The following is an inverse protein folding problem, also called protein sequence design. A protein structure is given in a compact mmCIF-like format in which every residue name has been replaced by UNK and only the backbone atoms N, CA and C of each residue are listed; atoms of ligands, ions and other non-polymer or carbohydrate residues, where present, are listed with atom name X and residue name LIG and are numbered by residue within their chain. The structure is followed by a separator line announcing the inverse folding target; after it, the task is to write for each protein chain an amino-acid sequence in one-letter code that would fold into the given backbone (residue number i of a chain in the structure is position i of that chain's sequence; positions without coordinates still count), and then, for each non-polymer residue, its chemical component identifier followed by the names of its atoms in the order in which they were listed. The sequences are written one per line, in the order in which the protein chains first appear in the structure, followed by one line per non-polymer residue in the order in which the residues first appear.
data_IF_855509165597
#
_entry.id   IF_855509165597
#
_cell.length_a   1.000
_cell.length_b   1.000
_cell.length_c   1.000
_cell.angle_alpha   90.00
_cell.angle_beta   90.00
_cell.angle_gamma   90.00
#
_symmetry.space_group_name_H-M   'P 1'
#
loop_
_entity.id
_entity.type
_entity.pdbx_description
1 polymer ?
#
# COMPACT_ATOMS: atom_id res chain seq x y z
N UNK A 1 9.61 0.97 7.21
CA UNK A 1 8.09 0.55 6.77
C UNK A 1 7.52 1.89 6.73
N UNK A 2 6.61 2.78 5.96
CA UNK A 2 5.71 3.52 6.19
C UNK A 2 4.61 3.02 6.26
N UNK A 3 3.62 3.86 6.86
CA UNK A 3 2.14 3.90 7.26
C UNK A 3 1.32 5.07 6.98
N UNK A 4 0.63 5.18 6.41
CA UNK A 4 -0.74 6.21 6.37
C UNK A 4 -2.06 5.91 6.13
N UNK A 5 -2.49 6.37 6.86
CA UNK A 5 -4.25 6.47 7.19
C UNK A 5 -4.99 7.72 5.54
N UNK A 6 -5.54 6.60 4.41
CA UNK A 6 -6.02 7.45 3.23
C UNK A 6 -7.03 6.81 2.95
N UNK A 7 -8.55 7.60 3.28
CA UNK A 7 -9.67 7.54 2.31
C UNK A 7 -10.21 6.17 3.21
N UNK A 8 -9.95 6.43 4.45
CA UNK A 8 -10.31 4.80 5.48
C UNK A 8 -9.60 3.61 5.25
N UNK A 9 -8.53 3.76 4.37
CA UNK A 9 -7.93 2.62 4.40
C UNK A 9 -6.63 3.31 4.77
N UNK A 10 -6.09 1.34 5.48
CA UNK A 10 -4.36 1.87 6.00
C UNK A 10 -2.97 1.65 4.88
N UNK A 11 -2.53 2.28 4.22
CA UNK A 11 -1.61 1.69 3.38
C UNK A 11 -0.15 1.71 4.37
N UNK A 12 0.75 0.89 3.80
CA UNK A 12 1.51 -0.20 4.28
C UNK A 12 2.90 0.04 3.15
N UNK A 13 4.25 0.24 3.58
CA UNK A 13 5.13 -0.58 2.66
C UNK A 13 6.02 -1.05 3.28
N UNK A 14 6.68 -2.22 3.28
CA UNK A 14 7.88 -2.59 3.52
C UNK A 14 8.61 -3.35 3.01
N UNK A 15 10.24 -3.65 2.60
CA UNK A 15 10.99 -4.26 2.09
C UNK A 15 10.70 -5.73 1.60
N UNK A 16 10.76 -5.80 0.44
CA UNK A 16 10.83 -7.55 -0.15
C UNK A 16 12.00 -7.86 -0.48
N UNK A 17 12.98 -8.71 0.51
CA UNK A 17 13.94 -9.27 0.03
C UNK A 17 13.98 -10.15 -1.30
N UNK A 18 12.55 -11.40 -1.34
CA UNK A 18 12.54 -11.64 -2.92
C UNK A 18 12.18 -11.57 -3.72
N UNK A 19 11.74 -10.03 -3.46
CA UNK A 19 11.88 -9.09 -4.51
C UNK A 19 12.80 -8.28 -5.55
N UNK A 20 13.53 -8.01 -4.17
CA UNK A 20 14.82 -6.75 -3.80
C UNK A 20 13.43 -5.36 -4.03
N UNK A 21 13.06 -5.37 -3.49
CA UNK A 21 12.56 -4.04 -3.65
C UNK A 21 11.54 -3.63 -2.44
N UNK A 22 10.88 -2.53 -2.71
CA UNK A 22 9.49 -1.83 -1.59
C UNK A 22 8.29 -2.49 -1.91
N UNK A 23 7.41 -3.17 -1.37
CA UNK A 23 5.92 -3.56 -1.88
C UNK A 23 5.22 -2.50 -1.04
N UNK A 24 3.70 -2.49 -1.68
CA UNK A 24 2.60 -1.58 -0.57
C UNK A 24 1.60 -3.13 -0.55
N UNK A 25 0.71 -2.56 0.94
CA UNK A 25 -0.49 -3.60 1.14
C UNK A 25 -1.36 -2.35 1.37
N UNK A 26 -2.76 -2.65 1.45
CA UNK A 26 -3.48 -1.75 1.70
C UNK A 26 -4.75 -2.70 2.16
N UNK A 27 -4.60 -2.09 3.68
CA UNK A 27 -5.78 -2.64 4.50
C UNK A 27 -7.19 -1.95 4.73
N UNK A 28 -8.79 -2.68 4.60
CA UNK A 28 -9.65 -2.02 5.02
C UNK A 28 -10.00 -1.49 6.35
N UNK A 29 -11.24 -0.51 6.76
CA UNK A 29 -10.77 -0.24 8.06
C UNK A 29 -11.17 -1.33 8.83
N UNK A 30 -11.76 -2.36 8.67
CA UNK A 30 -11.70 -4.22 9.19
C UNK A 30 -10.78 -5.20 9.53
N UNK A 31 -9.70 -4.62 8.64
CA UNK A 31 -8.27 -4.89 8.83
C UNK A 31 -7.65 -6.29 7.83
N UNK A 32 -9.03 -6.19 6.84
CA UNK A 32 -8.90 -7.41 5.61
C UNK A 32 -7.77 -6.11 4.29
N UNK A 33 -6.71 -7.45 3.92
CA UNK A 33 -5.92 -7.12 2.94
C UNK A 33 -7.01 -6.76 1.95
N UNK A 34 -6.95 -5.96 1.16
CA UNK A 34 -7.76 -5.62 -0.16
C UNK A 34 -7.16 -5.39 -1.78
N UNK A 35 -5.74 -4.90 -1.29
CA UNK A 35 -4.70 -4.88 -2.52
C UNK A 35 -3.55 -5.13 -2.40
N UNK A 36 -2.24 -5.65 -2.97
CA UNK A 36 -1.25 -5.14 -2.72
C UNK A 36 -0.24 -4.87 -4.07
N UNK A 37 0.47 -4.51 -3.87
CA UNK A 37 1.79 -4.11 -4.79
C UNK A 37 1.88 -5.65 -5.67
N UNK A 38 2.01 -5.55 -6.77
CA UNK A 38 2.73 -6.55 -7.89
C UNK A 38 4.18 -6.33 -8.22
N UNK A 39 4.43 -5.25 -8.50
CA UNK A 39 6.03 -5.09 -8.51
C UNK A 39 6.64 -4.60 -8.21
N UNK A 40 8.03 -4.73 -7.56
CA UNK A 40 8.26 -3.84 -6.58
C UNK A 40 9.28 -2.45 -7.04
N UNK A 41 9.12 -1.33 -5.95
CA UNK A 41 9.96 -0.27 -5.83
C UNK A 41 10.92 -0.28 -5.55
N UNK A 42 11.86 1.10 -6.15
CA UNK A 42 13.52 0.85 -5.40
C UNK A 42 13.03 1.88 -4.20
N UNK A 43 12.48 2.87 -4.49
CA UNK A 43 12.55 3.73 -3.38
C UNK A 43 11.19 3.42 -2.25
N UNK A 44 11.14 3.54 -1.58
CA UNK A 44 9.63 3.46 -0.12
C UNK A 44 8.49 4.15 -0.59
N UNK A 45 9.42 5.00 -0.63
CA UNK A 45 8.35 6.66 -0.93
C UNK A 45 7.59 6.65 -2.10
N UNK A 46 7.96 5.46 -3.13
CA UNK A 46 6.91 5.43 -4.52
C UNK A 46 6.26 4.58 -4.21
N UNK A 47 6.78 3.70 -3.56
CA UNK A 47 5.94 2.44 -3.46
C UNK A 47 4.10 3.10 -2.28
N UNK A 48 4.65 3.77 -1.76
CA UNK A 48 3.36 4.91 -0.96
C UNK A 48 2.64 5.84 -1.71
N UNK A 49 3.35 6.03 -2.56
CA UNK A 49 2.53 7.07 -3.51
C UNK A 49 1.88 6.13 -4.64
N UNK A 50 2.28 5.01 -5.61
CA UNK A 50 1.38 3.72 -5.95
C UNK A 50 0.38 3.39 -4.84
N UNK A 51 0.76 3.40 -3.94
CA UNK A 51 -0.15 2.57 -2.97
C UNK A 51 -1.50 3.66 -2.59
N UNK A 52 -1.33 5.07 -2.42
CA UNK A 52 -2.13 6.01 -2.85
C UNK A 52 -3.08 5.94 -4.04
N UNK A 53 -2.01 5.96 -5.26
CA UNK A 53 -2.93 5.19 -6.19
C UNK A 53 -4.06 4.17 -6.37
N UNK A 54 -3.60 3.35 -5.85
CA UNK A 54 -4.36 2.39 -6.28
C UNK A 54 -5.60 2.53 -4.95
N UNK A 55 -5.15 2.66 -3.72
CA UNK A 55 -6.51 3.49 -3.06
C UNK A 55 -7.64 3.92 -3.49
N UNK A 56 -7.20 5.05 -4.32
CA UNK A 56 -7.92 5.88 -4.75
C UNK A 56 -8.82 5.03 -6.26
N UNK A 57 -8.10 4.32 -6.88
CA UNK A 57 -9.36 3.12 -7.29
C UNK A 57 -10.45 2.11 -6.78
N UNK A 58 -10.04 2.19 -5.51
CA UNK A 58 -11.40 1.57 -4.32
C UNK A 58 -12.44 2.38 -4.01
N UNK A 59 -13.19 1.69 -3.60
CA UNK A 59 -14.74 2.88 -2.59
C UNK A 59 -14.04 3.19 -1.40
N UNK A 60 -14.14 4.64 -1.18
CA UNK A 60 -14.05 5.17 0.00
C UNK A 60 -14.77 4.58 1.07
N UNK A 61 -14.00 4.26 2.42
CA UNK A 61 -14.32 3.47 3.59
C UNK A 61 -14.29 4.81 4.48
N UNK A 62 -16.01 4.94 4.75
CA UNK A 62 -16.33 5.91 6.01
C UNK A 62 -16.69 5.12 7.08
#
# INVERSE_FOLDING_TARGET
MMREDYNGYELSTEWDDGALGFGFRIHDKNGAEVSRSVDPYFYEENALIAARAAADALPAQE
#
